data_IF_715440785502
#
_entry.id   IF_715440785502
#
_cell.length_a   1.000
_cell.length_b   1.000
_cell.length_c   1.000
_cell.angle_alpha   90.00
_cell.angle_beta   90.00
_cell.angle_gamma   90.00
#
_symmetry.space_group_name_H-M   'P 1'
#
loop_
_entity.id
_entity.type
_entity.pdbx_description
1 polymer ?
#
# COMPACT_ATOMS: atom_id res chain seq x y z
N UNK A 1 -28.64 22.29 -2.90
CA UNK A 1 -28.61 20.75 -2.27
C UNK A 1 -27.75 20.29 -1.35
N UNK A 2 -27.64 19.99 -0.15
CA UNK A 2 -26.47 20.01 1.08
C UNK A 2 -25.94 18.79 0.52
N UNK A 3 -24.38 19.21 0.42
CA UNK A 3 -23.29 17.95 0.51
C UNK A 3 -23.55 17.40 1.99
N UNK A 4 -24.48 16.57 2.36
CA UNK A 4 -24.01 16.27 3.44
C UNK A 4 -22.69 15.18 3.59
N UNK A 5 -21.56 16.20 4.16
CA UNK A 5 -20.60 15.66 4.71
C UNK A 5 -20.48 14.43 5.52
N UNK A 6 -21.66 14.57 6.30
CA UNK A 6 -22.08 13.26 7.47
C UNK A 6 -22.26 11.59 6.94
N UNK A 7 -22.81 11.62 5.83
CA UNK A 7 -23.27 10.44 5.17
C UNK A 7 -22.74 9.08 5.06
N UNK A 8 -21.16 9.22 5.07
CA UNK A 8 -20.00 8.27 5.86
C UNK A 8 -20.22 7.41 6.99
N UNK A 9 -20.93 8.41 8.36
CA UNK A 9 -20.78 8.05 9.29
C UNK A 9 -22.27 7.07 9.37
N UNK A 10 -22.71 5.95 9.37
CA UNK A 10 -24.08 5.61 9.96
C UNK A 10 -23.94 5.95 11.49
N UNK A 11 -24.65 7.01 11.82
CA UNK A 11 -24.80 7.24 12.89
C UNK A 11 -25.87 6.32 14.14
N UNK A 12 -26.69 5.03 13.45
CA UNK A 12 -27.55 4.79 14.18
C UNK A 12 -27.28 2.86 13.56
N UNK A 13 -25.95 2.55 13.79
CA UNK A 13 -25.82 1.19 13.18
C UNK A 13 -25.98 0.70 14.55
N UNK A 14 -26.97 -1.06 14.42
CA UNK A 14 -27.29 -1.48 15.61
C UNK A 14 -26.46 -2.28 16.15
N UNK A 15 -26.39 -2.95 17.58
CA UNK A 15 -25.04 -3.78 17.72
C UNK A 15 -25.10 -5.01 17.16
N UNK A 16 -26.19 -5.34 16.29
CA UNK A 16 -26.29 -6.48 15.36
C UNK A 16 -25.70 -6.60 14.05
N UNK A 17 -25.81 -5.73 13.58
CA UNK A 17 -24.81 -4.82 12.47
C UNK A 17 -23.48 -4.82 12.73
N UNK A 18 -23.28 -4.15 13.94
CA UNK A 18 -22.16 -4.30 14.40
C UNK A 18 -21.52 -5.20 14.13
N UNK A 19 -22.11 -6.55 14.92
CA UNK A 19 -21.25 -7.69 15.25
C UNK A 19 -21.33 -8.40 13.73
N UNK A 20 -22.71 -8.54 12.61
CA UNK A 20 -22.32 -8.91 11.49
C UNK A 20 -20.80 -8.36 10.62
N UNK A 21 -20.82 -7.41 10.61
CA UNK A 21 -19.67 -6.71 10.18
C UNK A 21 -18.53 -6.78 10.95
N UNK A 22 -18.16 -6.52 12.07
CA UNK A 22 -16.92 -7.42 12.97
C UNK A 22 -16.10 -8.94 13.15
N UNK A 23 -17.11 -9.57 12.29
CA UNK A 23 -17.34 -11.05 12.62
C UNK A 23 -17.12 -11.56 10.79
N UNK A 24 -17.08 -10.57 10.11
CA UNK A 24 -16.84 -11.36 9.13
C UNK A 24 -15.77 -11.63 8.62
N UNK A 25 -14.80 -12.68 8.01
CA UNK A 25 -13.51 -13.27 8.17
C UNK A 25 -12.52 -12.17 7.07
N UNK A 26 -11.75 -11.78 7.25
CA UNK A 26 -11.13 -10.94 6.62
C UNK A 26 -9.49 -11.26 6.47
N UNK A 27 -9.20 -11.41 5.68
CA UNK A 27 -8.00 -12.17 5.28
C UNK A 27 -6.37 -11.40 5.85
N UNK A 28 -5.57 -11.97 6.63
CA UNK A 28 -4.27 -11.75 6.99
C UNK A 28 -3.13 -10.56 6.15
N UNK A 29 -2.90 -9.30 6.35
CA UNK A 29 -1.92 -8.39 5.57
C UNK A 29 -0.81 -9.07 6.21
N UNK A 30 -0.33 -10.19 5.20
CA UNK A 30 1.14 -10.33 5.61
C UNK A 30 2.53 -9.00 5.12
N UNK A 31 2.42 -8.05 5.95
CA UNK A 31 3.25 -6.60 5.44
C UNK A 31 4.58 -6.13 6.16
N UNK A 32 5.92 -7.34 5.71
CA UNK A 32 7.23 -6.78 6.77
C UNK A 32 7.52 -5.44 6.50
N UNK A 33 8.12 -5.20 8.12
CA UNK A 33 7.96 -6.24 9.30
C UNK A 33 6.95 -6.38 9.71
N UNK A 34 6.33 -6.04 10.01
CA UNK A 34 4.91 -6.26 10.45
C UNK A 34 4.14 -7.94 10.67
N UNK A 35 4.72 -7.99 9.96
CA UNK A 35 4.11 -9.71 9.34
C UNK A 35 3.96 -10.73 10.76
N UNK A 36 4.70 -10.33 11.75
CA UNK A 36 4.27 -11.06 13.17
C UNK A 36 3.14 -10.61 14.04
N UNK A 37 2.62 -9.53 13.69
CA UNK A 37 1.18 -8.65 14.16
C UNK A 37 0.21 -9.05 13.63
N UNK A 38 -0.84 -9.70 13.78
CA UNK A 38 -1.88 -10.43 12.87
C UNK A 38 -2.92 -8.99 12.37
N UNK A 39 -2.13 -8.48 11.37
CA UNK A 39 -2.92 -7.70 10.75
C UNK A 39 -4.14 -7.95 9.78
N UNK A 40 -5.56 -7.27 9.92
CA UNK A 40 -6.66 -7.53 8.65
C UNK A 40 -6.99 -6.12 8.34
N UNK A 41 -7.39 -5.98 7.03
CA UNK A 41 -8.10 -5.07 6.31
C UNK A 41 -9.22 -4.33 7.72
N UNK A 42 -8.99 -2.71 7.60
CA UNK A 42 -10.22 -2.30 8.79
C UNK A 42 -9.25 -2.04 10.08
N UNK A 43 -7.76 -2.67 10.40
CA UNK A 43 -7.00 -2.41 11.31
C UNK A 43 -6.36 -0.92 11.20
N UNK A 44 -6.36 -0.51 12.24
CA UNK A 44 -5.42 1.06 12.35
C UNK A 44 -4.38 0.72 13.05
N UNK A 45 -3.18 1.17 12.86
CA UNK A 45 -2.01 0.68 13.37
C UNK A 45 -1.64 1.88 13.81
N UNK A 46 -1.58 2.13 14.69
CA UNK A 46 -0.28 3.30 15.52
C UNK A 46 0.84 2.80 14.93
N UNK A 47 2.37 3.35 14.94
CA UNK A 47 3.61 3.23 15.28
C UNK A 47 4.42 4.14 15.93
N UNK A 48 4.68 3.89 17.19
CA UNK A 48 5.10 4.87 17.97
C UNK A 48 6.50 4.87 18.20
N UNK A 49 6.87 5.79 18.35
CA UNK A 49 8.79 5.60 19.30
C UNK A 49 9.58 7.17 18.63
N UNK A 50 10.43 7.47 18.99
CA UNK A 50 11.48 8.26 19.14
C UNK A 50 11.70 8.62 17.89
N UNK A 51 12.02 9.76 17.55
CA UNK A 51 12.67 10.53 15.92
C UNK A 51 13.98 9.71 15.52
N UNK A 52 13.99 8.98 15.04
CA UNK A 52 15.08 8.17 13.95
C UNK A 52 14.64 7.11 14.20
N UNK A 53 13.49 6.28 14.70
CA UNK A 53 13.17 4.98 15.38
C UNK A 53 12.47 3.90 13.68
N UNK A 54 12.68 4.62 13.05
CA UNK A 54 12.63 3.97 11.31
C UNK A 54 11.11 4.01 11.07
N UNK A 55 10.37 4.69 11.83
CA UNK A 55 9.03 4.28 11.74
C UNK A 55 8.49 4.74 9.90
N UNK A 56 8.79 5.98 9.30
CA UNK A 56 9.00 6.40 7.88
C UNK A 56 9.57 5.58 6.81
N UNK A 57 10.39 4.52 7.26
CA UNK A 57 10.87 3.43 6.81
C UNK A 57 10.28 2.03 6.93
N UNK A 58 9.44 2.01 7.58
CA UNK A 58 8.62 1.20 8.34
C UNK A 58 7.31 0.81 6.89
N UNK A 59 6.84 2.43 7.35
CA UNK A 59 5.60 2.42 6.60
C UNK A 59 6.05 2.30 4.52
N UNK A 60 7.01 2.95 4.61
CA UNK A 60 7.60 3.01 2.87
C UNK A 60 7.52 1.10 2.48
N UNK A 61 8.15 0.27 3.33
CA UNK A 61 8.36 -0.94 3.03
C UNK A 61 6.85 -1.88 3.08
N UNK A 62 5.82 -1.22 4.13
CA UNK A 62 4.56 -1.29 3.87
C UNK A 62 3.80 -1.37 2.70
N UNK A 63 3.82 -0.02 2.02
CA UNK A 63 3.68 0.41 1.08
C UNK A 63 4.34 -0.19 -0.37
N UNK A 64 5.25 -0.48 -0.60
CA UNK A 64 5.92 -1.33 -1.20
C UNK A 64 5.26 -2.53 -1.95
N UNK A 65 5.00 -3.10 -0.31
CA UNK A 65 4.71 -4.58 -0.52
C UNK A 65 2.71 -4.27 -0.93
N UNK A 66 2.19 -3.47 -0.66
CA UNK A 66 1.30 -2.97 -1.15
C UNK A 66 0.84 -2.50 -2.71
N UNK A 67 1.54 -1.84 -3.14
CA UNK A 67 2.03 -1.69 -4.20
C UNK A 67 2.21 -2.54 -5.75
N UNK A 68 3.24 -3.21 -5.34
CA UNK A 68 3.67 -4.37 -5.60
C UNK A 68 2.49 -5.82 -6.26
N UNK A 69 2.61 -6.28 -7.56
CA UNK A 69 1.71 -7.16 -7.55
C UNK A 69 2.49 -8.45 -6.64
N UNK A 70 1.21 -9.39 -6.41
CA UNK A 70 1.25 -10.93 -6.09
C UNK A 70 2.53 -11.36 -7.30
N UNK A 71 2.34 -11.68 -8.52
CA UNK A 71 2.74 -11.99 -9.62
C UNK A 71 3.04 -11.74 -10.58
N UNK A 72 3.70 -11.15 -11.62
CA UNK A 72 4.03 -10.70 -12.46
C UNK A 72 5.07 -11.30 -13.67
N UNK A 73 4.41 -11.63 -15.34
CA UNK A 73 4.87 -12.63 -16.08
C UNK A 73 6.04 -13.76 -15.53
N UNK A 74 5.07 -14.35 -14.48
CA UNK A 74 5.91 -15.43 -13.89
C UNK A 74 6.92 -15.53 -12.52
N UNK A 75 7.27 -14.14 -12.45
CA UNK A 75 7.84 -14.16 -11.00
C UNK A 75 6.87 -13.44 -10.33
N UNK A 76 7.03 -14.36 -8.51
CA UNK A 76 7.08 -13.78 -7.59
C UNK A 76 7.09 -12.79 -6.64
N UNK A 77 6.49 -11.63 -6.49
CA UNK A 77 7.08 -10.40 -5.98
C UNK A 77 6.19 -10.30 -4.70
N UNK A 78 5.69 -11.04 -4.26
CA UNK A 78 4.81 -11.17 -2.64
C UNK A 78 4.32 -9.78 -2.70
N UNK A 79 3.88 -9.02 -3.33
CA UNK A 79 3.13 -8.00 -2.73
C UNK A 79 1.91 -8.17 -2.90
N UNK A 80 0.49 -7.37 -2.84
CA UNK A 80 -0.48 -7.26 -2.84
C UNK A 80 -1.37 -6.10 -3.99
N UNK A 81 -0.55 -5.82 -5.14
CA UNK A 81 -1.65 -5.08 -6.14
C UNK A 81 -2.38 -4.27 -5.90
N UNK A 82 -2.14 -3.47 -5.15
CA UNK A 82 -3.23 -2.28 -4.58
C UNK A 82 -2.53 -1.04 -4.49
N UNK A 83 -3.20 -0.09 -4.31
CA UNK A 83 -3.11 1.44 -4.28
C UNK A 83 -2.79 1.62 -2.94
N UNK A 84 -1.39 2.54 -3.01
CA UNK A 84 -1.24 3.01 -0.95
C UNK A 84 -1.00 4.21 -1.65
N UNK A 85 -1.87 5.01 -0.65
CA UNK A 85 -1.97 6.28 -0.05
C UNK A 85 -0.31 6.87 1.03
N UNK A 86 0.12 7.99 0.88
CA UNK A 86 0.59 8.46 1.88
C UNK A 86 1.22 9.52 2.51
N UNK A 87 0.57 9.78 3.58
CA UNK A 87 0.74 11.00 4.36
C UNK A 87 1.66 11.50 4.57
N UNK A 88 2.44 12.14 4.56
CA UNK A 88 3.73 12.95 5.06
C UNK A 88 3.48 14.41 5.86
N UNK A 89 3.18 14.11 7.15
CA UNK A 89 3.28 15.29 8.31
C UNK A 89 4.49 16.39 8.68
N UNK A 90 5.34 15.50 8.58
CA UNK A 90 6.86 15.99 8.79
C UNK A 90 7.88 15.91 7.88
N UNK A 91 7.15 15.70 6.62
CA UNK A 91 8.36 15.77 5.56
C UNK A 91 9.47 15.31 5.68
N UNK A 92 9.34 13.60 6.10
CA UNK A 92 10.28 12.83 6.12
C UNK A 92 10.43 11.95 4.96
N UNK A 93 9.31 11.71 4.42
CA UNK A 93 9.44 10.68 2.97
C UNK A 93 10.17 11.35 2.17
N UNK A 94 11.37 10.23 2.09
CA UNK A 94 12.42 10.66 0.92
C UNK A 94 11.94 9.23 -0.19
N UNK A 95 11.66 10.21 -1.31
CA UNK A 95 11.51 9.36 -2.89
C UNK A 95 12.05 8.84 -3.15
N UNK A 96 13.72 9.09 -3.16
CA UNK A 96 14.81 8.28 -3.80
C UNK A 96 14.92 7.25 -2.98
N UNK A 97 14.99 7.44 -1.82
CA UNK A 97 14.77 6.54 -0.89
C UNK A 97 13.46 5.18 -0.70
N UNK A 98 12.60 5.60 -1.14
CA UNK A 98 11.24 4.57 -1.70
C UNK A 98 11.73 4.43 -3.12
N UNK A 99 11.99 5.00 -4.24
CA UNK A 99 12.62 4.44 -5.66
C UNK A 99 13.45 3.42 -5.19
N UNK A 100 14.04 3.31 -4.43
CA UNK A 100 15.91 2.58 -4.18
C UNK A 100 15.30 1.05 -3.41
N UNK A 101 14.62 1.41 -2.02
CA UNK A 101 13.94 -0.04 -1.71
C UNK A 101 13.17 -0.35 -2.57
N UNK A 102 11.76 -0.01 -3.55
CA UNK A 102 11.22 -0.94 -4.41
C UNK A 102 12.03 -1.01 -5.83
N UNK A 103 13.36 -0.69 -6.16
CA UNK A 103 14.29 -1.11 -7.26
C UNK A 103 14.86 -2.52 -6.61
N UNK A 104 14.84 -2.67 -5.30
CA UNK A 104 15.85 -3.19 -4.53
C UNK A 104 14.43 -4.83 -4.52
N UNK A 105 13.50 -4.24 -3.84
CA UNK A 105 12.99 -5.60 -3.90
C UNK A 105 12.41 -5.84 -4.98
N UNK A 106 12.05 -5.41 -6.42
CA UNK A 106 11.55 -5.99 -7.56
C UNK A 106 13.05 -6.83 -8.06
N UNK A 107 14.27 -6.14 -8.27
CA UNK A 107 15.67 -7.04 -8.62
C UNK A 107 15.39 -8.16 -7.61
N UNK A 108 15.58 -8.31 -6.34
CA UNK A 108 15.58 -9.28 -5.26
C UNK A 108 14.44 -10.98 -6.33
N UNK A 109 13.30 -10.58 -6.04
CA UNK A 109 12.36 -10.94 -7.09
C UNK A 109 12.43 -11.84 -8.29
N UNK A 110 13.68 -11.13 -9.50
CA UNK A 110 13.69 -11.23 -10.58
C UNK A 110 15.27 -12.05 -10.53
N UNK A 111 15.53 -11.83 -9.05
CA UNK A 111 17.45 -12.14 -9.07
C UNK A 111 17.50 -14.33 -8.72
N UNK A 112 15.91 -14.21 -8.15
CA UNK A 112 15.63 -15.71 -7.70
C UNK A 112 15.27 -16.36 -8.54
N UNK A 113 15.22 -16.41 -9.70
CA UNK A 113 14.83 -16.74 -11.19
C UNK A 113 16.45 -17.11 -11.91
N UNK A 114 17.09 -16.00 -11.50
CA UNK A 114 18.36 -16.61 -12.15
C UNK A 114 19.47 -17.49 -11.54
N UNK A 115 19.26 -18.36 -10.63
CA UNK A 115 19.42 -19.14 -9.38
C UNK A 115 18.71 -20.77 -9.99
N UNK A 116 17.62 -20.69 -10.75
CA UNK A 116 17.13 -21.86 -10.79
C UNK A 116 17.44 -22.11 -12.42
N UNK A 117 17.58 -23.26 -12.71
CA UNK A 117 18.66 -24.08 -13.88
C UNK A 117 17.08 -24.05 -14.86
N UNK A 118 16.61 -23.07 -15.36
CA UNK A 118 16.06 -23.19 -16.46
C UNK A 118 15.36 -22.01 -16.96
N UNK A 119 15.66 -21.61 -18.62
CA UNK A 119 14.84 -20.65 -19.05
C UNK A 119 15.71 -19.11 -18.89
N UNK A 120 16.55 -19.34 -20.13
CA UNK A 120 17.48 -18.03 -20.76
C UNK A 120 16.17 -16.85 -20.84
N UNK A 121 15.99 -15.65 -20.43
CA UNK A 121 15.46 -14.65 -21.35
C UNK A 121 16.26 -13.31 -20.48
N UNK A 122 16.01 -12.49 -21.06
CA UNK A 122 16.99 -11.62 -20.95
C UNK A 122 16.01 -9.82 -20.70
N UNK A 123 15.66 -10.41 -19.21
CA UNK A 123 14.88 -9.95 -18.04
C UNK A 123 15.19 -8.49 -17.49
N UNK A 124 16.56 -7.68 -18.61
CA UNK A 124 16.98 -6.63 -17.95
C UNK A 124 16.53 -5.58 -18.34
N UNK A 125 15.01 -5.52 -19.15
CA UNK A 125 14.19 -3.92 -19.68
C UNK A 125 12.99 -4.20 -18.92
N UNK A 126 12.30 -5.36 -18.50
CA UNK A 126 11.13 -5.38 -18.23
C UNK A 126 10.70 -5.81 -16.67
N UNK A 127 11.28 -5.09 -15.51
CA UNK A 127 11.04 -5.34 -13.90
C UNK A 127 10.50 -4.15 -13.85
N UNK A 128 10.37 -3.22 -14.76
CA UNK A 128 9.45 -1.80 -13.80
C UNK A 128 8.33 -1.66 -14.91
N UNK A 129 8.14 -2.28 -15.44
CA UNK A 129 6.63 -2.67 -16.63
C UNK A 129 5.44 -3.61 -15.67
N UNK A 130 5.87 -4.15 -14.58
CA UNK A 130 5.05 -4.63 -13.78
C UNK A 130 4.25 -3.70 -12.94
N UNK A 131 4.56 -2.45 -13.01
CA UNK A 131 3.74 -1.13 -12.16
C UNK A 131 2.87 -0.33 -13.37
N UNK A 132 2.38 -1.24 -14.21
CA UNK A 132 1.35 -0.67 -15.29
C UNK A 132 -0.09 0.13 -14.33
N UNK A 133 0.12 0.62 -13.70
CA UNK A 133 -1.00 2.03 -13.08
C UNK A 133 -0.35 3.13 -12.60
N UNK A 134 -0.42 4.58 -12.87
CA UNK A 134 0.21 5.50 -12.68
C UNK A 134 0.23 5.19 -11.27
N UNK A 135 1.40 5.25 -10.77
CA UNK A 135 1.50 5.01 -9.05
C UNK A 135 1.91 6.68 -9.07
N UNK A 136 0.54 7.57 -8.47
CA UNK A 136 0.00 8.68 -8.33
C UNK A 136 0.30 8.56 -6.80
N UNK A 137 1.87 8.77 -6.33
CA UNK A 137 1.99 9.21 -5.34
C UNK A 137 1.43 10.61 -5.10
N UNK A 138 0.40 10.77 -4.77
CA UNK A 138 -0.39 12.45 -3.96
C UNK A 138 -0.01 13.03 -3.03
N UNK A 139 1.05 13.52 -3.12
CA UNK A 139 1.70 14.64 -1.85
C UNK A 139 0.72 15.58 -1.97
N UNK A 140 -0.40 15.31 -0.53
CA UNK A 140 -1.31 16.54 -0.92
C UNK A 140 -1.17 17.21 0.02
N UNK A 141 -0.85 18.64 0.33
CA UNK A 141 -0.86 19.38 1.33
C UNK A 141 -2.17 19.54 2.25
N UNK A 142 -2.56 19.66 3.76
CA UNK A 142 -3.39 19.64 4.08
C UNK A 142 -4.43 20.17 4.01
N UNK A 143 -4.50 21.66 2.90
CA UNK A 143 -5.47 22.33 1.97
C UNK A 143 -6.42 21.26 0.92
N UNK A 144 -5.32 20.91 -0.09
CA UNK A 144 -5.75 20.10 -1.31
C UNK A 144 -6.88 18.74 -0.59
N UNK A 145 -6.17 18.56 0.36
CA UNK A 145 -6.43 16.75 0.76
C UNK A 145 -8.31 16.81 0.64
N UNK A 146 -9.20 17.86 1.00
CA UNK A 146 -10.42 18.18 1.72
C UNK A 146 -10.97 18.34 -0.32
N UNK A 147 -9.94 19.37 -1.18
CA UNK A 147 -10.41 19.35 -2.39
C UNK A 147 -10.14 18.06 -3.16
N UNK A 148 -9.16 17.27 -3.08
CA UNK A 148 -9.42 15.80 -4.00
C UNK A 148 -10.76 14.61 -3.97
N UNK A 149 -10.74 14.69 -2.34
CA UNK A 149 -12.22 14.47 -1.96
C UNK A 149 -13.05 14.11 -3.37
N UNK A 150 -13.84 15.61 -4.01
CA UNK A 150 -14.77 16.38 -4.09
C UNK A 150 -14.44 16.86 -5.68
N UNK A 151 -13.21 15.64 -6.21
CA UNK A 151 -12.76 16.07 -7.86
C UNK A 151 -12.96 14.52 -8.27
N UNK A 152 -12.88 13.24 -7.69
CA UNK A 152 -12.93 12.08 -8.19
C UNK A 152 -14.61 11.88 -9.04
N UNK A 153 -14.45 11.88 -10.72
CA UNK A 153 -15.84 11.79 -10.90
C UNK A 153 -16.14 10.25 -11.06
N UNK A 154 -17.28 9.57 -10.24
CA UNK A 154 -17.39 8.58 -10.47
C UNK A 154 -18.03 8.04 -11.52
N UNK A 155 -17.43 7.42 -12.53
CA UNK A 155 -18.34 6.59 -13.30
C UNK A 155 -18.83 5.36 -13.22
N UNK A 156 -20.28 5.35 -13.36
CA UNK A 156 -20.82 4.15 -13.29
C UNK A 156 -20.98 3.05 -13.56
#
# INVERSE_FOLDING_TARGET
MDSNAGAWLVEDETAREMLERVLTERPFLLLPPLHRVPLRVGNIVELSGPSSSAKTHILMQAAITCILPEQWRGINFGGLGHLAMFLDLDCRFDILCFSELLNHRIMEAANVLRYTPDTRTSYRSGALSCLHGPISVALEDRTSFLQSFDSVPYEL
#
